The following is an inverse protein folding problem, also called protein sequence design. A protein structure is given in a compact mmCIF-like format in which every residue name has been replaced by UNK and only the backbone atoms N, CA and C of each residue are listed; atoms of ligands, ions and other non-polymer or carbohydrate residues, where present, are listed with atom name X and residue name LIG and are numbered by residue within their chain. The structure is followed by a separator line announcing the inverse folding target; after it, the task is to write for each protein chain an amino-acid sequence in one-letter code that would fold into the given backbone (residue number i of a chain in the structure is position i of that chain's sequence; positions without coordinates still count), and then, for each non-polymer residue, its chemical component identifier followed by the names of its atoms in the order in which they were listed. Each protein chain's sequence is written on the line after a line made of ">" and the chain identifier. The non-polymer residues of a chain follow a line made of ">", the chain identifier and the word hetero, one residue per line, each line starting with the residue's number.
data_IF_601902031670
#
_entry.id   IF_601902031670
#
_cell.length_a   1.000
_cell.length_b   1.000
_cell.length_c   1.000
_cell.angle_alpha   90.00
_cell.angle_beta   90.00
_cell.angle_gamma   90.00
#
_symmetry.space_group_name_H-M   'P 1'
#
loop_
_entity.id
_entity.type
_entity.pdbx_description
1 polymer ?
#
# COMPACT_ATOMS: atom_id res chain seq x y z
N UNK A 1 -9.20 -10.63 3.75
CA UNK A 1 -8.44 -10.54 1.92
C UNK A 1 -7.03 -9.92 1.80
N UNK A 2 -6.31 -10.41 2.04
CA UNK A 2 -4.99 -10.03 1.69
C UNK A 2 -4.64 -9.25 -0.05
N UNK A 3 -4.00 -8.19 -0.01
CA UNK A 3 -4.26 -7.58 -1.55
C UNK A 3 -2.69 -7.12 -1.69
N UNK A 4 -1.48 -8.07 -1.11
CA UNK A 4 -0.25 -7.23 -1.39
C UNK A 4 0.50 -8.34 -1.24
N UNK A 5 2.04 -8.55 -2.35
CA UNK A 5 2.49 -9.85 -1.83
C UNK A 5 3.55 -9.31 -0.47
N UNK A 6 4.06 -10.71 -0.18
CA UNK A 6 5.24 -10.96 1.07
C UNK A 6 6.23 -11.32 0.76
N UNK A 7 7.63 -10.76 1.60
CA UNK A 7 8.72 -11.49 1.10
C UNK A 7 8.89 -12.60 2.09
N UNK A 8 9.55 -13.57 1.79
CA UNK A 8 9.68 -14.91 3.16
C UNK A 8 10.61 -14.57 4.28
N UNK A 9 12.08 -13.67 3.66
CA UNK A 9 12.65 -13.31 4.57
C UNK A 9 12.41 -12.35 5.94
N UNK A 10 11.26 -11.50 5.05
CA UNK A 10 10.60 -10.41 6.46
C UNK A 10 9.81 -11.82 7.54
N UNK A 11 9.06 -12.48 7.03
CA UNK A 11 8.42 -13.33 7.99
C UNK A 11 9.12 -14.62 8.89
N UNK A 12 10.29 -14.67 8.28
CA UNK A 12 10.88 -15.70 8.88
C UNK A 12 11.69 -15.02 10.05
N UNK A 13 12.16 -13.51 9.75
CA UNK A 13 13.12 -12.74 11.38
C UNK A 13 11.52 -12.14 12.48
N UNK A 14 10.14 -11.74 11.46
CA UNK A 14 9.77 -11.96 12.42
C UNK A 14 8.84 -13.06 13.01
N UNK A 15 8.64 -14.57 12.37
CA UNK A 15 8.53 -15.51 13.48
C UNK A 15 9.24 -15.87 14.23
N UNK A 16 10.97 -15.52 14.60
CA UNK A 16 11.64 -15.46 15.32
C UNK A 16 11.39 -14.66 16.43
N UNK A 17 10.68 -13.54 16.57
CA UNK A 17 10.30 -12.18 17.10
C UNK A 17 8.70 -12.73 17.99
N UNK A 18 8.47 -13.36 16.95
CA UNK A 18 7.23 -14.08 17.59
C UNK A 18 7.42 -15.44 19.09
N UNK A 19 8.17 -15.92 18.40
CA UNK A 19 8.70 -17.23 18.82
C UNK A 19 8.79 -16.41 20.45
N UNK A 20 10.09 -15.27 20.64
CA UNK A 20 10.78 -14.96 21.40
C UNK A 20 10.02 -14.53 22.43
N UNK A 21 8.97 -13.10 22.34
CA UNK A 21 8.06 -12.83 22.73
C UNK A 21 6.96 -13.12 23.02
N UNK A 22 6.23 -14.09 22.28
CA UNK A 22 5.02 -14.54 23.02
C UNK A 22 3.63 -13.68 22.96
N UNK A 23 3.50 -12.99 21.89
CA UNK A 23 3.03 -11.94 21.61
C UNK A 23 2.77 -11.06 20.30
N UNK A 24 1.92 -10.88 19.98
CA UNK A 24 1.21 -9.40 18.70
C UNK A 24 1.83 -7.77 19.81
N UNK A 25 2.92 -8.02 19.13
CA UNK A 25 3.26 -6.25 19.52
C UNK A 25 3.29 -5.28 18.48
N UNK A 26 3.03 -5.28 17.41
CA UNK A 26 1.84 -4.52 17.04
C UNK A 26 1.32 -4.92 15.96
N UNK A 27 -0.41 -4.00 15.85
CA UNK A 27 -1.27 -4.49 15.25
C UNK A 27 -1.53 -4.69 13.72
N UNK A 28 -2.33 -5.60 13.43
CA UNK A 28 -2.70 -5.57 11.60
C UNK A 28 -3.24 -4.05 11.39
N UNK A 29 -3.19 -3.59 10.37
CA UNK A 29 -4.64 -2.59 9.90
C UNK A 29 -5.58 -3.39 9.25
N UNK A 30 -6.67 -3.02 9.53
CA UNK A 30 -8.01 -4.24 8.49
C UNK A 30 -8.74 -2.53 8.37
N UNK A 31 -9.45 -3.12 7.47
CA UNK A 31 -10.44 -2.23 6.51
C UNK A 31 -11.58 -3.05 6.39
N UNK A 32 -12.93 -2.35 6.37
CA UNK A 32 -14.56 -3.31 6.32
C UNK A 32 -15.06 -1.96 5.75
N UNK A 33 -16.16 -2.66 4.78
CA UNK A 33 -17.19 -1.76 4.46
C UNK A 33 -18.20 -1.24 5.26
N UNK A 34 -18.53 -0.25 5.81
CA UNK A 34 -20.01 0.16 7.01
C UNK A 34 -20.31 1.66 5.94
N UNK A 35 -21.24 1.27 5.13
CA UNK A 35 -21.30 2.83 4.89
C UNK A 35 -22.79 3.54 5.86
N UNK A 36 -23.18 2.83 7.38
CA UNK A 36 -24.37 3.42 7.88
C UNK A 36 -23.08 3.77 8.68
N UNK A 37 -21.35 4.09 9.11
CA UNK A 37 -20.93 3.88 10.36
C UNK A 37 -21.25 3.19 11.13
N UNK A 38 -21.86 2.17 11.36
CA UNK A 38 -22.61 1.59 12.81
C UNK A 38 -21.65 0.89 13.59
N UNK A 39 -20.37 0.60 13.05
CA UNK A 39 -19.71 0.17 14.36
C UNK A 39 -18.74 1.28 15.17
N UNK A 40 -18.47 2.43 14.61
CA UNK A 40 -17.79 3.75 15.08
C UNK A 40 -19.27 4.17 15.58
N UNK A 41 -20.00 4.64 15.49
CA UNK A 41 -21.07 5.34 16.42
C UNK A 41 -21.37 4.48 17.69
N UNK A 42 -21.91 2.80 17.07
CA UNK A 42 -21.63 2.17 18.63
C UNK A 42 -20.32 2.33 19.25
N UNK A 43 -19.27 2.33 19.38
CA UNK A 43 -17.85 2.56 20.15
C UNK A 43 -18.27 4.47 20.49
N UNK A 44 -18.43 5.05 19.86
CA UNK A 44 -18.43 6.39 19.92
C UNK A 44 -19.45 6.73 20.98
N UNK A 45 -20.45 6.23 20.82
CA UNK A 45 -21.77 6.17 21.82
C UNK A 45 -21.29 5.71 23.24
N UNK A 46 -20.84 4.78 23.19
CA UNK A 46 -19.86 4.18 24.05
C UNK A 46 -18.54 5.03 25.39
N UNK A 47 -18.02 5.34 24.64
CA UNK A 47 -16.48 6.45 25.33
C UNK A 47 -16.93 7.57 25.92
N UNK A 48 -18.58 8.12 25.64
CA UNK A 48 -19.02 9.08 25.88
C UNK A 48 -18.80 10.08 27.39
N UNK A 49 -17.76 10.78 27.63
CA UNK A 49 -17.88 11.07 29.05
C UNK A 49 -16.71 10.40 29.57
N UNK A 50 -15.62 9.46 28.86
CA UNK A 50 -14.55 8.42 29.23
C UNK A 50 -13.33 9.30 29.36
N UNK A 51 -12.52 9.29 30.03
CA UNK A 51 -11.24 10.05 29.86
C UNK A 51 -10.12 9.30 29.20
N UNK A 52 -9.61 9.44 28.02
CA UNK A 52 -8.95 8.72 27.11
C UNK A 52 -7.67 8.84 27.82
N UNK A 53 -6.84 7.45 27.71
CA UNK A 53 -5.31 7.03 27.55
C UNK A 53 -4.56 8.13 26.43
N UNK A 54 -3.85 9.46 26.65
CA UNK A 54 -3.24 9.81 25.57
C UNK A 54 -1.95 9.73 25.62
N UNK A 55 -1.15 9.42 24.56
CA UNK A 55 0.20 9.56 24.15
C UNK A 55 0.64 10.03 23.04
N UNK A 56 2.00 10.68 23.32
CA UNK A 56 2.47 11.33 21.86
C UNK A 56 3.60 10.99 21.17
N UNK A 57 3.34 10.73 20.08
CA UNK A 57 4.40 10.21 19.48
C UNK A 57 5.70 11.04 19.33
N UNK A 58 6.91 10.55 18.95
CA UNK A 58 7.58 11.18 18.31
C UNK A 58 8.19 12.20 17.30
N UNK A 59 6.68 12.31 16.48
CA UNK A 59 6.02 13.12 15.33
C UNK A 59 5.26 14.41 15.88
N UNK A 60 5.37 13.96 17.62
CA UNK A 60 3.81 14.90 17.84
C UNK A 60 2.89 15.02 17.79
N UNK A 61 2.17 13.67 17.03
CA UNK A 61 0.70 13.37 16.85
C UNK A 61 0.17 13.01 17.93
N UNK A 62 -0.73 13.32 18.69
CA UNK A 62 -1.45 12.78 19.79
C UNK A 62 -2.47 11.57 19.39
N UNK A 63 -1.99 10.66 20.34
CA UNK A 63 -2.73 9.80 20.31
C UNK A 63 -3.69 9.21 21.44
N UNK A 64 -4.71 8.96 20.87
CA UNK A 64 -6.00 8.62 22.43
C UNK A 64 -6.64 7.28 22.55
N UNK A 65 -6.88 6.40 23.80
CA UNK A 65 -7.02 5.27 23.49
C UNK A 65 -8.05 5.37 24.85
N UNK A 66 -9.58 4.70 24.31
CA UNK A 66 -10.20 4.29 25.25
C UNK A 66 -10.78 3.06 25.14
N UNK A 67 -10.17 1.92 26.24
CA UNK A 67 -10.90 0.77 26.65
C UNK A 67 -12.03 0.43 27.26
N UNK A 68 -12.45 -0.34 26.16
CA UNK A 68 -14.17 -0.92 26.25
C UNK A 68 -14.45 -2.12 26.62
N UNK A 69 -14.59 -1.97 27.69
CA UNK A 69 -14.93 -3.66 28.60
C UNK A 69 -16.31 -4.05 28.66
N UNK A 70 -17.23 -3.48 28.19
CA UNK A 70 -19.02 -3.75 28.65
C UNK A 70 -18.96 -4.62 27.80
N UNK A 71 -19.37 -6.03 27.97
CA UNK A 71 -19.68 -7.08 26.92
C UNK A 71 -20.38 -6.85 26.15
N UNK A 72 -21.89 -5.85 26.56
CA UNK A 72 -22.99 -6.04 25.86
C UNK A 72 -22.52 -4.96 24.34
N UNK A 73 -21.40 -4.14 24.72
CA UNK A 73 -20.88 -3.07 23.24
C UNK A 73 -20.19 -4.10 22.85
N UNK A 74 -19.47 -5.07 23.46
CA UNK A 74 -18.52 -5.86 22.48
C UNK A 74 -19.47 -6.80 22.26
N UNK A 75 -20.36 -7.59 22.43
CA UNK A 75 -21.60 -8.23 21.52
C UNK A 75 -22.28 -8.16 20.67
N UNK A 76 -22.61 -6.54 20.48
CA UNK A 76 -23.21 -5.77 19.62
C UNK A 76 -22.35 -5.12 18.38
N UNK A 77 -20.96 -5.04 18.88
CA UNK A 77 -19.85 -4.78 18.29
C UNK A 77 -19.60 -6.11 17.19
N UNK A 78 -19.44 -6.99 17.78
CA UNK A 78 -19.08 -8.23 17.54
C UNK A 78 -20.49 -8.79 16.17
N UNK A 79 -21.37 -8.36 16.10
CA UNK A 79 -22.83 -8.97 15.51
C UNK A 79 -22.70 -8.06 14.32
N UNK A 80 -21.75 -6.58 14.93
CA UNK A 80 -22.12 -5.69 13.51
C UNK A 80 -20.66 -5.62 12.67
N UNK A 81 -19.73 -6.46 13.05
CA UNK A 81 -18.95 -6.84 12.56
C UNK A 81 -18.60 -8.08 11.18
N UNK A 82 -19.33 -9.05 11.95
CA UNK A 82 -19.62 -10.64 11.62
C UNK A 82 -19.80 -10.59 10.46
N UNK A 83 -20.92 -9.71 9.68
CA UNK A 83 -20.97 -10.48 8.40
C UNK A 83 -19.83 -9.06 7.43
N UNK A 84 -19.29 -8.73 8.07
CA UNK A 84 -18.39 -7.50 6.57
C UNK A 84 -17.06 -8.28 6.26
N UNK A 85 -16.76 -8.62 5.11
CA UNK A 85 -15.58 -8.66 4.86
C UNK A 85 -14.03 -8.04 5.52
N UNK A 86 -12.99 -8.02 5.87
CA UNK A 86 -11.90 -7.36 6.30
C UNK A 86 -10.59 -7.69 5.73
N UNK A 87 -10.32 -6.51 4.46
CA UNK A 87 -9.38 -6.30 3.85
C UNK A 87 -8.15 -5.68 4.84
N UNK A 88 -7.01 -6.39 4.34
CA UNK A 88 -6.18 -5.64 5.11
C UNK A 88 -5.26 -4.70 4.82
N UNK A 89 -5.21 -3.67 5.12
CA UNK A 89 -5.14 -2.44 4.19
C UNK A 89 -3.10 -2.37 4.65
N UNK A 90 -2.86 -2.72 5.96
CA UNK A 90 -1.76 -3.13 6.46
C UNK A 90 -1.16 -3.98 7.02
N UNK A 91 0.49 -4.27 6.68
CA UNK A 91 0.74 -5.50 7.98
C UNK A 91 0.23 -6.98 7.44
N UNK A 92 0.54 -7.21 6.09
CA UNK A 92 0.20 -8.57 5.34
C UNK A 92 1.25 -8.97 5.62
N UNK A 93 2.55 -8.80 6.44
CA UNK A 93 3.74 -10.21 6.71
C UNK A 93 3.28 -10.29 8.20
N UNK A 94 2.62 -9.38 8.88
CA UNK A 94 2.22 -9.55 10.71
C UNK A 94 1.00 -10.49 10.48
N UNK A 95 0.41 -10.44 9.33
CA UNK A 95 -0.64 -11.43 9.06
C UNK A 95 -0.62 -12.63 8.97
N UNK A 96 0.50 -13.06 8.05
CA UNK A 96 0.63 -14.29 7.58
C UNK A 96 1.74 -14.93 8.57
N UNK A 97 2.58 -13.77 9.38
CA UNK A 97 3.74 -14.05 10.55
C UNK A 97 2.76 -15.10 11.97
N UNK A 98 1.51 -14.26 12.21
CA UNK A 98 0.62 -14.84 13.06
C UNK A 98 0.07 -16.00 13.00
N UNK A 99 -0.28 -16.06 11.37
CA UNK A 99 -0.97 -17.42 11.09
C UNK A 99 0.28 -18.55 11.06
N UNK A 100 1.50 -18.60 10.36
CA UNK A 100 2.27 -19.30 10.46
C UNK A 100 2.71 -19.73 12.09
N UNK A 101 2.22 -18.69 13.10
CA UNK A 101 3.15 -18.94 14.24
C UNK A 101 2.07 -19.70 15.28
N UNK A 102 0.43 -19.14 14.69
CA UNK A 102 -0.59 -20.55 14.53
C UNK A 102 -0.49 -21.99 14.09
N UNK A 103 -0.41 -22.18 13.31
CA UNK A 103 -0.14 -23.13 12.80
C UNK A 103 1.68 -24.02 13.29
N UNK A 104 2.44 -23.43 13.54
CA UNK A 104 3.61 -23.86 14.47
C UNK A 104 2.84 -24.48 16.10
N UNK A 105 2.22 -23.52 16.56
CA UNK A 105 1.93 -24.32 17.60
C UNK A 105 0.67 -25.41 17.40
N UNK A 106 0.08 -25.88 16.52
CA UNK A 106 -0.96 -26.78 16.17
C UNK A 106 -0.83 -27.87 15.79
N UNK A 107 0.40 -27.87 14.95
CA UNK A 107 1.79 -28.88 14.27
C UNK A 107 2.50 -29.61 16.01
N UNK A 108 2.67 -28.95 16.94
CA UNK A 108 3.51 -29.08 18.48
C UNK A 108 1.49 -29.56 19.27
N UNK A 109 0.94 -29.62 18.49
CA UNK A 109 -0.31 -29.92 19.63
C UNK A 109 -0.37 -28.85 20.98
N UNK A 110 -0.08 -27.86 20.37
CA UNK A 110 -0.45 -26.69 22.33
C UNK A 110 -1.57 -25.84 21.25
N UNK A 111 -2.24 -25.84 20.35
CA UNK A 111 -3.12 -25.24 20.08
C UNK A 111 -4.54 -25.42 20.40
N UNK A 112 -4.86 -25.01 21.74
CA UNK A 112 -6.46 -25.08 22.26
C UNK A 112 -7.18 -24.12 21.06
N UNK A 113 -8.44 -24.78 21.25
CA UNK A 113 -9.74 -23.63 21.04
C UNK A 113 -9.49 -22.46 21.68
N UNK A 114 -9.10 -21.79 22.44
CA UNK A 114 -9.55 -20.62 23.36
C UNK A 114 -7.13 -20.25 23.74
N UNK A 115 -6.82 -20.65 22.74
CA UNK A 115 -5.31 -20.16 22.72
C UNK A 115 -5.65 -19.15 22.00
N UNK A 116 -4.58 -18.27 23.08
CA UNK A 116 -4.75 -16.34 22.51
C UNK A 116 -4.38 -16.00 20.74
N UNK A 117 -3.72 -17.23 20.31
CA UNK A 117 -3.20 -16.94 18.99
C UNK A 117 -3.98 -17.38 18.01
N UNK A 118 -5.35 -18.13 18.52
CA UNK A 118 -6.48 -18.19 17.54
C UNK A 118 -6.94 -16.66 17.01
N UNK A 119 -6.27 -15.75 17.18
CA UNK A 119 -6.56 -14.68 16.85
C UNK A 119 -5.02 -13.93 17.22
N UNK A 120 -5.56 -12.48 16.22
CA UNK A 120 -4.58 -11.31 15.79
C UNK A 120 -4.97 -10.08 16.12
N UNK A 121 -4.15 -9.18 16.83
CA UNK A 121 -3.95 -8.32 17.20
C UNK A 121 -4.57 -7.11 16.21
N UNK A 122 -5.68 -6.81 16.14
CA UNK A 122 -6.19 -6.27 14.56
C UNK A 122 -6.61 -4.59 15.09
N UNK A 123 -6.18 -3.35 14.35
CA UNK A 123 -6.65 -2.26 14.42
C UNK A 123 -7.97 -2.22 13.43
N UNK A 124 -9.04 -1.85 12.62
CA UNK A 124 -10.27 -2.15 12.23
C UNK A 124 -10.75 -0.70 12.07
N UNK A 125 -10.62 0.03 10.48
CA UNK A 125 -10.92 1.04 10.26
C UNK A 125 -12.12 1.28 9.11
N UNK A 126 -13.41 1.56 9.55
CA UNK A 126 -14.17 1.96 8.36
C UNK A 126 -13.96 2.36 6.79
N UNK A 127 -13.92 1.72 5.85
CA UNK A 127 -13.58 2.32 4.34
C UNK A 127 -14.08 3.70 4.08
N UNK A 128 -15.22 4.27 4.93
CA UNK A 128 -15.30 5.41 4.67
C UNK A 128 -15.28 6.71 5.85
N UNK A 129 -13.86 6.44 6.57
CA UNK A 129 -13.50 6.87 7.11
C UNK A 129 -13.01 8.18 6.79
N UNK A 130 -13.14 9.13 6.82
CA UNK A 130 -12.92 10.27 6.14
C UNK A 130 -11.24 10.33 6.82
N UNK A 131 -10.89 10.37 8.01
CA UNK A 131 -9.42 10.75 8.43
C UNK A 131 -8.27 9.65 8.08
N UNK A 132 -9.00 8.36 7.07
CA UNK A 132 -8.62 7.70 5.99
C UNK A 132 -7.98 7.89 4.55
N UNK A 133 -6.14 7.73 4.51
CA UNK A 133 -5.92 8.51 3.29
C UNK A 133 -4.83 7.68 2.99
N UNK A 134 -4.72 7.36 1.51
CA UNK A 134 -4.04 6.71 1.27
C UNK A 134 -2.89 7.27 -0.23
N UNK A 135 -2.04 7.62 0.24
CA UNK A 135 -0.99 8.25 -0.51
C UNK A 135 -0.17 7.47 -1.51
N UNK A 136 0.03 8.23 -2.73
CA UNK A 136 0.72 7.36 -3.66
C UNK A 136 2.13 6.69 -3.30
N UNK A 137 2.69 6.07 -3.54
CA UNK A 137 3.89 5.52 -3.76
C UNK A 137 4.86 5.72 -5.38
N UNK A 138 5.70 6.80 -5.04
CA UNK A 138 6.47 7.04 -6.21
C UNK A 138 7.89 6.22 -6.34
N UNK A 139 8.02 5.90 -7.69
CA UNK A 139 9.32 5.21 -7.88
C UNK A 139 10.77 5.47 -8.13
N UNK A 140 11.43 5.59 -7.75
CA UNK A 140 13.05 5.85 -8.40
C UNK A 140 13.73 4.48 -8.47
N UNK A 141 14.47 4.37 -10.00
CA UNK A 141 15.03 2.99 -10.19
C UNK A 141 15.99 2.88 -10.76
N UNK A 142 17.03 2.39 -9.69
CA UNK A 142 18.14 1.98 -9.84
C UNK A 142 18.43 0.31 -10.28
N UNK A 143 19.86 0.72 -11.36
CA UNK A 143 20.19 -0.16 -12.45
C UNK A 143 19.68 -0.70 -13.52
N UNK A 144 18.41 0.46 -13.69
CA UNK A 144 18.00 0.46 -14.98
C UNK A 144 18.78 1.11 -16.17
N UNK A 145 18.30 1.03 -17.21
CA UNK A 145 19.07 1.64 -18.66
C UNK A 145 18.64 2.80 -18.58
N UNK A 146 20.40 4.25 -18.39
CA UNK A 146 19.59 5.49 -18.70
C UNK A 146 18.58 6.17 -19.89
N UNK A 147 17.72 6.43 -19.76
CA UNK A 147 16.85 6.70 -20.63
C UNK A 147 16.51 8.48 -21.01
N UNK A 148 16.50 9.31 -22.32
CA UNK A 148 16.69 10.35 -22.71
C UNK A 148 15.29 10.17 -22.73
N UNK A 149 14.75 11.59 -23.25
CA UNK A 149 13.21 11.77 -23.37
C UNK A 149 12.65 10.93 -24.87
N UNK A 150 14.03 10.98 -25.32
CA UNK A 150 13.19 10.51 -27.32
C UNK A 150 13.18 9.49 -27.15
N UNK A 151 14.11 8.34 -27.02
CA UNK A 151 14.05 7.33 -26.62
C UNK A 151 13.08 6.51 -25.20
N UNK A 152 12.83 6.84 -24.49
CA UNK A 152 11.16 6.75 -23.81
C UNK A 152 10.37 6.77 -24.65
N UNK A 153 10.44 8.26 -24.88
CA UNK A 153 8.40 8.45 -25.78
C UNK A 153 8.83 7.30 -27.32
N UNK A 154 9.86 7.23 -27.97
CA UNK A 154 9.54 6.13 -28.87
C UNK A 154 9.28 5.09 -28.15
N UNK A 155 9.50 4.22 -27.07
CA UNK A 155 9.02 2.76 -26.76
C UNK A 155 8.07 3.09 -26.30
N UNK A 156 7.50 3.86 -25.77
CA UNK A 156 6.01 3.96 -25.20
C UNK A 156 5.21 4.21 -25.71
N UNK A 157 5.39 5.21 -27.35
CA UNK A 157 4.05 5.16 -28.40
C UNK A 157 3.92 3.85 -29.08
N UNK A 158 2.55 3.86 -29.17
CA UNK A 158 1.88 2.76 -29.67
C UNK A 158 0.55 2.33 -28.73
N UNK A 159 1.31 1.96 -27.00
CA UNK A 159 0.55 1.70 -25.90
C UNK A 159 0.22 2.92 -25.06
N UNK A 160 1.08 4.26 -25.61
CA UNK A 160 0.65 5.37 -24.55
C UNK A 160 0.85 6.54 -25.38
N UNK A 161 -0.26 7.39 -25.34
CA UNK A 161 -0.10 8.80 -25.97
C UNK A 161 0.56 10.06 -24.72
N UNK A 162 2.25 10.59 -25.42
CA UNK A 162 2.62 10.56 -24.52
C UNK A 162 3.12 11.94 -25.14
N UNK A 163 3.51 12.86 -24.23
CA UNK A 163 4.28 14.51 -24.40
C UNK A 163 5.12 14.80 -23.08
N UNK A 164 6.33 15.38 -23.96
CA UNK A 164 7.13 16.28 -22.41
C UNK A 164 6.31 17.07 -21.41
N UNK A 165 6.70 17.71 -20.84
CA UNK A 165 6.36 18.28 -19.71
C UNK A 165 6.75 19.03 -18.61
N UNK A 166 8.38 19.17 -19.17
CA UNK A 166 9.37 20.38 -18.78
C UNK A 166 10.29 19.35 -18.67
N UNK A 167 11.30 20.24 -17.45
CA UNK A 167 13.14 19.97 -17.42
C UNK A 167 12.96 20.12 -16.07
N UNK A 168 13.87 19.40 -15.15
CA UNK A 168 14.63 19.76 -13.81
C UNK A 168 13.94 18.62 -12.93
N UNK A 169 14.50 18.11 -12.08
CA UNK A 169 13.23 17.52 -11.11
C UNK A 169 12.44 18.74 -10.57
N UNK A 170 12.30 19.63 -10.06
CA UNK A 170 11.34 20.41 -9.72
C UNK A 170 10.56 21.01 -9.97
N UNK A 171 10.35 20.22 -11.68
CA UNK A 171 9.16 20.13 -12.13
C UNK A 171 8.12 18.75 -12.03
N UNK A 172 8.47 17.86 -11.60
CA UNK A 172 8.21 17.18 -10.47
C UNK A 172 6.58 17.30 -9.73
N UNK A 173 6.63 18.63 -8.93
CA UNK A 173 5.22 18.97 -8.39
C UNK A 173 4.41 19.38 -9.14
N UNK A 174 4.66 19.84 -10.69
CA UNK A 174 4.07 20.69 -11.72
C UNK A 174 3.32 18.88 -12.47
N UNK A 175 3.84 18.24 -12.64
CA UNK A 175 3.50 16.79 -13.74
C UNK A 175 2.48 16.25 -12.83
N UNK A 176 3.00 16.13 -11.65
CA UNK A 176 2.16 15.41 -10.42
C UNK A 176 0.54 16.44 -10.68
N UNK A 177 0.60 17.61 -10.06
CA UNK A 177 -0.62 18.43 -10.38
C UNK A 177 -1.55 18.04 -11.07
N UNK A 178 -0.70 18.17 -12.92
CA UNK A 178 -1.40 17.22 -13.86
C UNK A 178 -1.75 16.37 -13.66
N UNK A 179 -1.27 14.98 -13.26
CA UNK A 179 -2.05 13.77 -12.59
C UNK A 179 -3.07 13.67 -11.82
N UNK A 180 -3.13 14.31 -10.88
CA UNK A 180 -4.35 14.24 -9.98
C UNK A 180 -5.42 15.32 -10.46
N UNK A 181 -4.90 16.25 -10.83
CA UNK A 181 -5.87 17.09 -11.81
C UNK A 181 -6.97 16.00 -12.54
N UNK A 182 -6.30 14.93 -13.47
CA UNK A 182 -6.95 14.14 -14.24
C UNK A 182 -7.06 13.09 -13.42
N UNK A 183 -6.67 13.03 -12.34
CA UNK A 183 -7.61 11.42 -11.76
C UNK A 183 -7.53 10.40 -12.37
N UNK A 184 -6.87 10.06 -12.97
CA UNK A 184 -6.69 8.46 -14.08
C UNK A 184 -5.49 7.58 -13.65
N UNK A 185 -5.88 6.24 -13.04
CA UNK A 185 -4.96 5.48 -12.79
C UNK A 185 -3.69 5.23 -14.15
N UNK A 186 -4.30 5.32 -15.63
CA UNK A 186 -3.45 5.06 -16.94
C UNK A 186 -2.56 6.54 -16.94
N UNK A 187 -2.39 7.39 -16.31
CA UNK A 187 -1.74 8.60 -16.43
C UNK A 187 -0.25 8.31 -15.49
N UNK A 188 0.85 8.50 -15.95
CA UNK A 188 2.55 8.28 -15.38
C UNK A 188 3.37 10.05 -15.49
N UNK A 189 3.54 10.24 -14.54
CA UNK A 189 5.10 10.93 -15.02
C UNK A 189 6.14 10.47 -14.70
N UNK A 190 7.09 10.22 -15.70
CA UNK A 190 8.01 9.17 -15.90
C UNK A 190 9.33 10.62 -16.31
N UNK A 191 10.43 10.60 -14.97
CA UNK A 191 11.98 11.40 -15.74
C UNK A 191 12.68 10.60 -16.01
N UNK A 192 13.14 11.04 -17.10
CA UNK A 192 14.64 10.68 -17.53
C UNK A 192 15.84 11.87 -17.02
N UNK A 193 16.94 10.93 -16.51
CA UNK A 193 17.83 11.18 -16.63
C UNK A 193 18.88 12.28 -17.42
N UNK A 194 19.01 11.72 -18.41
CA UNK A 194 20.13 11.59 -19.37
C UNK A 194 20.11 12.87 -19.98
N UNK A 195 18.86 13.84 -20.25
CA UNK A 195 18.24 14.95 -20.28
C UNK A 195 17.38 15.62 -19.61
N UNK A 196 17.58 15.54 -18.43
CA UNK A 196 17.00 15.98 -17.42
C UNK A 196 15.41 16.43 -17.64
N UNK A 197 14.38 15.46 -18.05
CA UNK A 197 13.24 15.86 -18.82
C UNK A 197 12.23 14.78 -18.30
N UNK A 198 10.79 15.68 -17.95
CA UNK A 198 9.74 14.61 -17.71
C UNK A 198 8.72 14.68 -18.76
N UNK A 199 8.64 13.29 -18.49
CA UNK A 199 7.90 12.32 -19.87
C UNK A 199 5.85 12.28 -19.05
N UNK A 200 5.07 12.45 -19.74
CA UNK A 200 3.77 12.87 -19.35
C UNK A 200 3.31 11.12 -20.54
N UNK A 201 2.77 10.18 -19.77
CA UNK A 201 2.59 9.18 -19.92
C UNK A 201 1.24 8.64 -19.93
N UNK A 202 0.20 8.96 -21.35
CA UNK A 202 -1.04 8.26 -20.78
C UNK A 202 -1.59 7.42 -21.85
N UNK A 203 -2.15 6.19 -21.22
CA UNK A 203 -2.53 4.94 -21.17
C UNK A 203 -3.43 5.13 -22.62
N UNK A 204 -3.51 4.41 -23.75
CA UNK A 204 -4.29 4.61 -24.68
C UNK A 204 -5.30 3.45 -25.37
N UNK A 205 -6.03 3.21 -25.95
CA UNK A 205 -6.50 1.42 -26.02
C UNK A 205 -5.72 0.63 -26.30
N UNK A 206 -4.66 1.15 -27.25
CA UNK A 206 -3.79 -0.14 -27.91
C UNK A 206 -2.99 -0.20 -26.42
N UNK A 207 -2.34 0.69 -25.80
CA UNK A 207 -2.09 -0.12 -24.32
C UNK A 207 -2.75 -1.14 -23.39
N UNK A 208 -4.48 -0.68 -23.02
CA UNK A 208 -5.20 -1.56 -22.70
C UNK A 208 -5.06 -2.68 -23.04
N UNK A 209 -5.51 -2.72 -24.56
CA UNK A 209 -5.39 -3.99 -25.15
C UNK A 209 -4.08 -4.77 -24.82
N UNK A 210 -2.64 -4.40 -24.97
CA UNK A 210 -2.08 -4.73 -24.78
C UNK A 210 -1.61 -5.62 -23.21
N UNK A 211 -2.24 -4.75 -22.03
CA UNK A 211 -2.24 -5.23 -20.94
C UNK A 211 -3.09 -6.39 -20.34
N UNK A 212 -3.95 -5.87 -21.24
CA UNK A 212 -5.16 -7.63 -21.30
C UNK A 212 -4.43 -8.59 -21.95
N UNK A 213 -3.56 -8.76 -22.60
CA UNK A 213 -2.69 -9.84 -23.39
C UNK A 213 -1.48 -10.17 -22.49
N UNK A 214 -1.13 -9.18 -22.11
CA UNK A 214 -0.02 -9.94 -21.12
C UNK A 214 0.30 -10.50 -19.78
N UNK A 215 -1.34 -9.81 -19.26
CA UNK A 215 -1.52 -9.95 -17.49
C UNK A 215 -3.59 -10.67 -18.42
N UNK A 216 -3.39 -11.68 -19.12
CA UNK A 216 -4.29 -11.78 -19.43
C UNK A 216 -4.83 -12.66 -17.99
N UNK A 217 -4.09 -13.37 -17.20
CA UNK A 217 -4.57 -14.18 -16.06
C UNK A 217 -5.25 -13.14 -14.45
N UNK A 218 -4.73 -11.75 -14.90
CA UNK A 218 -5.46 -10.82 -13.97
C UNK A 218 -6.71 -9.96 -14.29
N UNK A 219 -7.61 -9.48 -13.20
CA UNK A 219 -8.94 -9.06 -13.50
C UNK A 219 -8.49 -7.36 -14.07
N UNK A 220 -9.50 -7.30 -14.58
CA UNK A 220 -9.52 -5.40 -15.71
C UNK A 220 -8.85 -4.69 -14.31
N UNK A 221 -9.67 -4.75 -13.21
CA UNK A 221 -9.08 -3.91 -12.07
C UNK A 221 -7.71 -3.54 -11.94
N UNK A 222 -6.79 -4.88 -11.99
CA UNK A 222 -5.62 -5.20 -11.74
C UNK A 222 -4.87 -4.55 -12.97
N UNK A 223 -5.39 -4.75 -14.12
CA UNK A 223 -4.75 -4.40 -15.25
C UNK A 223 -4.58 -2.69 -15.48
N UNK A 224 -5.96 -2.26 -15.03
CA UNK A 224 -6.06 -0.98 -14.97
C UNK A 224 -5.21 -0.15 -13.86
N UNK A 225 -4.55 -0.63 -13.10
CA UNK A 225 -3.56 0.20 -11.57
C UNK A 225 -2.59 1.22 -12.38
N UNK A 226 -2.31 2.01 -11.87
CA UNK A 226 -0.94 2.66 -12.56
C UNK A 226 0.49 1.89 -11.97
N UNK A 227 0.85 1.07 -10.81
CA UNK A 227 1.39 0.50 -10.26
C UNK A 227 2.14 -0.87 -11.28
N UNK A 228 0.66 -1.35 -11.66
CA UNK A 228 0.63 -2.67 -12.70
C UNK A 228 0.81 -2.22 -14.02
N UNK A 229 0.84 -1.23 -14.67
CA UNK A 229 0.87 -0.48 -15.69
C UNK A 229 2.05 -0.22 -15.88
N UNK A 230 2.98 0.40 -14.74
CA UNK A 230 4.05 1.14 -14.74
C UNK A 230 5.10 -0.36 -14.83
N UNK A 231 4.91 -1.42 -13.73
CA UNK A 231 5.50 -2.95 -13.83
C UNK A 231 5.39 -3.45 -14.96
N UNK A 232 4.18 -4.18 -15.25
CA UNK A 232 3.95 -4.89 -16.01
C UNK A 232 4.08 -4.71 -17.69
N UNK A 233 3.43 -3.64 -18.12
CA UNK A 233 3.38 -2.55 -19.27
C UNK A 233 4.95 -1.97 -19.84
N UNK A 234 4.79 -1.37 -18.81
CA UNK A 234 5.91 0.27 -19.06
C UNK A 234 7.49 -0.75 -19.04
N UNK A 235 7.70 -1.32 -17.45
CA UNK A 235 8.92 -1.98 -17.29
C UNK A 235 9.57 -3.06 -17.85
N UNK A 236 8.65 -4.13 -17.83
CA UNK A 236 8.68 -5.27 -18.26
C UNK A 236 8.99 -5.42 -19.54
N UNK A 237 7.48 -5.42 -20.25
CA UNK A 237 7.05 -5.01 -21.79
C UNK A 237 7.79 -4.23 -22.73
N UNK A 238 7.74 -2.85 -22.43
CA UNK A 238 8.29 -1.91 -23.31
C UNK A 238 9.76 -1.50 -23.29
N UNK A 239 10.14 -1.50 -22.19
CA UNK A 239 11.26 -1.37 -21.95
C UNK A 239 12.19 -2.34 -21.27
N UNK A 240 11.90 -3.54 -21.11
CA UNK A 240 12.32 -4.67 -21.49
C UNK A 240 13.61 -5.03 -20.41
N UNK A 241 13.20 -4.40 -19.13
CA UNK A 241 13.83 -4.28 -17.64
C UNK A 241 13.16 -4.84 -17.01
N UNK A 242 13.79 -6.45 -16.79
CA UNK A 242 13.36 -7.37 -15.79
C UNK A 242 14.52 -7.37 -14.66
N UNK A 243 14.05 -8.40 -13.93
CA UNK A 243 14.71 -9.06 -12.58
C UNK A 243 15.72 -7.50 -11.70
N UNK A 244 15.24 -6.30 -12.12
CA UNK A 244 15.22 -4.93 -11.38
C UNK A 244 15.72 -5.00 -9.75
N UNK A 245 16.31 -4.65 -9.35
CA UNK A 245 16.68 -4.06 -8.01
C UNK A 245 15.31 -3.80 -7.43
N UNK A 246 15.18 -3.41 -6.22
CA UNK A 246 13.92 -2.68 -5.47
C UNK A 246 13.98 -0.81 -5.40
N UNK A 247 12.94 -0.47 -5.91
CA UNK A 247 12.54 0.69 -6.16
C UNK A 247 12.97 1.19 -4.78
N UNK A 248 13.54 2.49 -4.75
CA UNK A 248 13.37 3.45 -3.91
C UNK A 248 12.28 3.72 -4.00
N UNK A 249 11.51 4.02 -2.64
CA UNK A 249 9.66 4.35 -2.58
C UNK A 249 9.77 5.77 -1.87
N UNK A 250 8.83 6.60 -2.43
CA UNK A 250 8.78 8.17 -2.12
C UNK A 250 7.36 8.36 -2.30
N UNK A 251 6.83 9.20 -0.55
CA UNK A 251 5.04 9.41 -0.76
C UNK A 251 4.87 11.03 -1.29
N UNK A 252 5.38 11.38 -1.19
CA UNK A 252 5.22 12.96 -1.66
C UNK A 252 6.50 13.57 -2.73
N UNK A 253 5.71 13.88 -3.27
CA UNK A 253 6.89 14.97 -4.81
C UNK A 253 7.83 15.48 -4.49
N UNK A 254 7.89 16.01 -3.23
CA UNK A 254 8.77 17.00 -2.43
C UNK A 254 10.08 16.21 -2.51
N UNK A 255 9.99 14.97 -1.57
CA UNK A 255 10.55 13.59 -1.40
C UNK A 255 11.20 13.31 -2.96
N UNK A 256 10.42 13.18 -4.19
CA UNK A 256 11.26 12.97 -5.44
C UNK A 256 12.04 13.99 -5.46
N UNK A 257 11.49 15.20 -5.65
CA UNK A 257 12.57 16.50 -6.01
C UNK A 257 14.56 16.47 -4.75
N UNK A 258 13.95 15.86 -4.05
CA UNK A 258 14.76 16.26 -3.09
C UNK A 258 15.60 14.79 -3.68
N UNK A 259 15.76 13.58 -3.92
CA UNK A 259 16.04 12.73 -4.42
C UNK A 259 16.79 12.68 -5.57
N UNK A 260 16.20 12.93 -6.40
CA UNK A 260 16.24 13.39 -8.09
C UNK A 260 17.31 14.85 -8.11
N UNK A 261 17.53 15.57 -7.24
CA UNK A 261 18.49 16.50 -6.95
C UNK A 261 19.67 16.44 -6.42
N UNK A 262 19.37 15.58 -5.08
CA UNK A 262 20.65 14.74 -5.06
C UNK A 262 21.17 13.19 -5.26
N UNK A 263 20.63 13.29 -6.86
CA UNK A 263 21.39 12.07 -7.52
C UNK A 263 21.92 12.92 -8.60
N UNK A 264 21.97 14.22 -8.80
CA UNK A 264 22.52 14.96 -10.45
C UNK A 264 23.79 14.57 -10.26
N UNK A 265 24.94 14.35 -9.06
CA UNK A 265 26.05 14.22 -9.41
C UNK A 265 26.58 12.38 -9.37
N UNK A 266 25.60 11.29 -8.65
CA UNK A 266 25.90 9.72 -8.32
C UNK A 266 24.88 9.62 -10.00
N UNK A 267 24.05 9.88 -10.57
CA UNK A 267 23.35 9.29 -11.21
C UNK A 267 22.90 7.65 -11.49
N UNK A 268 22.35 7.67 -10.45
CA UNK A 268 22.02 6.47 -9.35
C UNK A 268 20.63 6.14 -9.91
N UNK A 269 20.10 6.22 -10.36
CA UNK A 269 19.24 6.18 -10.97
C UNK A 269 18.68 6.47 -12.68
N UNK A 270 18.19 5.64 -12.83
CA UNK A 270 17.97 5.78 -14.43
C UNK A 270 16.17 5.90 -14.82
N UNK A 271 15.67 5.89 -14.29
CA UNK A 271 14.22 6.86 -13.99
C UNK A 271 13.51 6.39 -13.24
N UNK A 272 12.51 7.84 -12.94
CA UNK A 272 11.83 8.13 -11.94
C UNK A 272 10.16 7.92 -12.49
N UNK A 273 9.51 7.31 -11.71
CA UNK A 273 7.82 7.07 -11.98
C UNK A 273 6.83 8.28 -10.82
N UNK A 274 6.56 8.78 -11.13
CA UNK A 274 5.02 9.79 -10.65
C UNK A 274 3.88 8.45 -10.70
N UNK A 275 3.24 8.12 -9.36
CA UNK A 275 1.66 6.78 -10.09
C UNK A 275 0.40 7.18 -8.75
N UNK A 276 -0.09 7.31 -9.29
CA UNK A 276 -1.66 7.42 -8.92
C UNK A 276 -1.76 6.24 -7.98
N UNK A 277 -2.03 6.75 -6.33
CA UNK A 277 -2.73 5.61 -5.31
C UNK A 277 -3.76 4.88 -5.81
N UNK A 278 -3.61 3.66 -5.49
CA UNK A 278 -4.77 2.85 -5.49
C UNK A 278 -6.30 2.94 -4.59
N UNK A 279 -7.17 3.28 -5.03
CA UNK A 279 -7.86 3.68 -4.69
C UNK A 279 -8.58 2.28 -3.23
N UNK A 280 -9.78 3.14 -2.72
CA UNK A 280 -10.37 1.70 -1.49
C UNK A 280 -10.95 0.67 -2.48
N UNK A 281 -11.87 0.96 -3.54
CA UNK A 281 -12.25 0.57 -4.50
C UNK A 281 -11.69 -0.72 -5.07
N UNK A 282 -10.23 0.00 -5.69
CA UNK A 282 -9.35 -0.97 -6.09
C UNK A 282 -9.17 -1.81 -5.41
N UNK A 283 -8.55 -1.71 -3.92
CA UNK A 283 -8.58 -2.63 -3.18
C UNK A 283 -8.99 -4.13 -3.27
N UNK A 284 -10.33 -3.62 -2.85
CA UNK A 284 -11.51 -3.96 -2.71
C UNK A 284 -11.76 -5.41 -4.03
N UNK A 285 -12.05 -4.90 -5.13
CA UNK A 285 -12.45 -5.42 -6.04
C UNK A 285 -11.09 -6.26 -6.41
N UNK A 286 -9.93 -6.44 -6.61
CA UNK A 286 -8.95 -6.96 -6.79
C UNK A 286 -8.60 -7.60 -5.67
N UNK A 287 -8.70 -7.70 -4.34
CA UNK A 287 -8.91 -8.81 -3.51
C UNK A 287 -9.96 -9.91 -3.45
N UNK A 288 -11.39 -9.15 -3.99
CA UNK A 288 -12.49 -10.12 -3.98
C UNK A 288 -12.26 -10.98 -5.45
N UNK A 289 -11.64 -10.98 -6.18
CA UNK A 289 -11.08 -11.64 -7.40
C UNK A 289 -9.90 -12.65 -6.70
N UNK A 290 -9.46 -12.15 -5.31
CA UNK A 290 -8.20 -12.98 -5.22
C UNK A 290 -7.04 -13.07 -5.23
N UNK A 291 -6.78 -11.96 -6.26
CA UNK A 291 -5.43 -11.40 -6.40
C UNK A 291 -5.08 -10.07 -5.46
N UNK A 292 -3.38 -10.00 -6.24
CA UNK A 292 -2.83 -9.38 -5.05
C UNK A 292 -2.47 -8.38 -5.86
N UNK A 293 -1.84 -7.10 -5.86
CA UNK A 293 -2.07 -5.88 -6.35
C UNK A 293 0.01 -6.13 -6.39
N UNK A 294 0.87 -5.05 -7.08
CA UNK A 294 2.48 -5.37 -7.38
C UNK A 294 2.72 -5.02 -5.63
N UNK A 295 3.67 -4.98 -5.29
CA UNK A 295 4.81 -4.70 -3.62
C UNK A 295 4.70 -3.17 -3.97
N UNK A 296 3.88 -2.48 -2.45
CA UNK A 296 4.07 -1.33 -2.34
C UNK A 296 3.19 -0.50 -3.44
N UNK A 297 1.87 -0.82 -3.87
CA UNK A 297 0.74 -0.47 -4.35
C UNK A 297 0.16 0.61 -3.58
N UNK A 298 0.31 0.29 -2.42
CA UNK A 298 -0.79 1.23 -1.46
C UNK A 298 -0.17 1.62 -0.06
N UNK A 299 -0.17 3.17 0.70
CA UNK A 299 0.56 3.57 1.66
C UNK A 299 -0.39 3.94 2.38
N UNK A 300 -1.37 3.41 3.36
CA UNK A 300 -1.80 4.56 4.37
C UNK A 300 -1.60 4.83 5.16
N UNK A 301 -2.19 6.20 5.42
CA UNK A 301 -1.89 7.16 6.39
C UNK A 301 -2.62 7.35 7.01
N UNK A 302 -2.69 7.92 8.50
CA UNK A 302 -1.07 8.05 9.12
C UNK A 302 -1.09 6.64 9.55
N UNK A 303 0.17 6.11 9.59
CA UNK A 303 1.00 5.06 10.20
C UNK A 303 0.53 4.64 11.75
N UNK A 304 0.02 3.04 12.10
CA UNK A 304 -0.21 2.85 12.93
C UNK A 304 0.85 2.70 14.33
N UNK A 305 0.61 3.85 15.48
CA UNK A 305 2.20 3.31 16.44
C UNK A 305 2.31 2.22 16.90
N UNK A 306 3.10 1.80 17.33
CA UNK A 306 3.42 0.15 17.87
C UNK A 306 3.57 0.48 19.48
N UNK A 307 3.22 -0.50 20.27
CA UNK A 307 3.49 -0.55 21.46
C UNK A 307 2.14 0.07 22.45
N UNK A 308 1.23 1.16 21.84
CA UNK A 308 0.05 1.08 22.42
C UNK A 308 -1.03 -0.06 23.28
N UNK A 309 -1.01 -1.05 22.32
CA UNK A 309 -1.67 -2.21 22.77
C UNK A 309 -0.73 -3.22 22.47
N UNK A 310 -0.84 -4.47 23.19
CA UNK A 310 0.29 -5.81 23.23
C UNK A 310 -0.89 -7.03 23.61
N UNK A 311 -0.89 -7.79 22.76
CA UNK A 311 -1.67 -8.72 23.07
C UNK A 311 -0.64 -10.05 22.98
N UNK A 312 -0.64 -10.43 24.47
CA UNK A 312 -0.14 -12.02 25.10
C UNK A 312 -0.56 -12.94 24.16
N UNK A 313 0.21 -13.82 23.80
CA UNK A 313 -0.24 -15.40 23.19
C UNK A 313 -0.16 -16.42 23.84
N UNK A 314 0.65 -16.14 25.21
CA UNK A 314 0.73 -17.31 25.82
C UNK A 314 -0.07 -17.18 27.54
#
# INVERSE_FOLDING_TARGET
>A
YPHEETHSAAKADRLKLFNATKANLSQIFGIYPDEANQAQTLLENSIQGVTAIEATDHLGVLHRLWPVYDSKIIGELTEAMNPRPMFIADGHHRYETAYNYREQLDCQGLLTANHPAQSVLTMCVSMHDAGMIVLPTHRLFEGVAQYDSASLIQRLQGCFDVSTAGTGPAQAAAVWEQIELEDQQGMLGLYCPVDDTWVVANLNDTGRTKMAEIASDQSSDWQGLGVSLLHRLIMDTLLDEVDLPKPTYVHQVEEVVEELATDQDTNKFGLAALVMPATLDHIKAISEHGERMPAKSTYFYPKLLSGLVINPLA
#
